data_IF_197946279271
#
_entry.id   IF_197946279271
#
_cell.length_a   1.000
_cell.length_b   1.000
_cell.length_c   1.000
_cell.angle_alpha   90.00
_cell.angle_beta   90.00
_cell.angle_gamma   90.00
#
_symmetry.space_group_name_H-M   'P 1'
#
loop_
_entity.id
_entity.type
_entity.pdbx_description
1 polymer ?
#
# COMPACT_ATOMS: atom_id res chain seq x y z
N UNK A 1 6.09 29.04 41.94
CA UNK A 1 6.18 27.87 41.28
C UNK A 1 4.79 27.04 41.13
N UNK A 2 3.67 27.65 41.29
CA UNK A 2 2.26 27.28 40.87
C UNK A 2 1.95 26.97 39.12
N UNK A 3 2.24 28.12 38.43
CA UNK A 3 2.09 28.41 37.33
C UNK A 3 2.93 27.58 36.31
N UNK A 4 4.18 27.55 36.24
CA UNK A 4 5.25 26.67 35.38
C UNK A 4 4.64 25.54 35.12
N UNK A 5 3.98 24.66 36.30
CA UNK A 5 3.03 23.30 35.86
C UNK A 5 2.15 22.99 35.07
N UNK A 6 1.30 24.61 35.22
CA UNK A 6 -0.06 24.58 34.38
C UNK A 6 0.56 24.99 32.81
N UNK A 7 1.31 25.37 32.90
CA UNK A 7 1.95 26.05 31.10
C UNK A 7 2.55 24.85 30.79
N UNK A 8 3.68 24.40 31.21
CA UNK A 8 4.24 22.80 31.05
C UNK A 8 2.70 21.55 30.50
N UNK A 9 2.02 21.87 31.43
CA UNK A 9 0.79 20.56 31.02
C UNK A 9 0.20 20.85 29.35
N UNK A 10 0.11 22.00 29.33
CA UNK A 10 -0.74 22.60 28.45
C UNK A 10 0.00 22.86 26.63
N UNK A 11 1.19 22.44 27.31
CA UNK A 11 2.09 22.57 25.77
C UNK A 11 2.71 21.30 25.63
N UNK A 12 2.12 20.09 26.11
CA UNK A 12 2.49 18.65 26.02
C UNK A 12 0.98 18.27 25.25
N UNK A 13 0.06 18.74 25.67
CA UNK A 13 -1.12 18.41 25.05
C UNK A 13 -1.45 18.83 23.57
N UNK A 14 -0.42 19.49 22.77
CA UNK A 14 -0.88 20.33 21.52
C UNK A 14 0.52 19.61 20.25
N UNK A 15 1.16 18.89 20.57
CA UNK A 15 1.65 17.97 19.45
C UNK A 15 1.47 16.52 19.58
N UNK A 16 0.48 16.17 19.23
CA UNK A 16 0.18 14.79 17.94
C UNK A 16 -0.47 15.41 17.51
N UNK A 17 -0.23 15.84 16.47
CA UNK A 17 -1.30 16.05 15.41
C UNK A 17 0.20 15.19 14.03
N UNK A 18 -0.18 13.62 14.20
CA UNK A 18 0.36 12.77 12.96
C UNK A 18 -0.28 13.12 11.66
N UNK A 19 0.28 14.23 10.83
CA UNK A 19 -0.27 14.15 9.69
C UNK A 19 -0.14 12.90 9.13
N UNK A 20 -1.59 12.54 8.79
CA UNK A 20 -1.56 11.09 7.96
C UNK A 20 -1.11 11.55 6.54
N UNK A 21 -0.13 11.43 6.12
CA UNK A 21 0.05 11.20 4.69
C UNK A 21 -0.15 10.29 4.23
N UNK A 22 -1.70 10.72 3.09
CA UNK A 22 -2.15 9.62 2.43
C UNK A 22 -1.83 10.01 1.08
N UNK A 23 -1.56 8.91 0.11
CA UNK A 23 -1.23 8.98 -1.26
C UNK A 23 -2.17 8.39 -1.82
N UNK A 24 -2.58 9.07 -3.36
CA UNK A 24 -3.73 8.38 -3.78
C UNK A 24 -3.29 7.38 -5.11
N UNK A 25 -4.02 6.02 -5.41
CA UNK A 25 -3.74 5.56 -6.29
C UNK A 25 -4.63 5.59 -7.20
N UNK A 26 -3.90 5.69 -8.57
CA UNK A 26 -4.90 6.11 -9.84
C UNK A 26 -4.63 4.99 -10.88
N UNK A 27 -5.70 4.42 -11.61
CA UNK A 27 -5.84 3.94 -12.78
C UNK A 27 -6.79 3.93 -14.20
N UNK A 28 -6.12 4.00 -14.93
CA UNK A 28 -6.29 5.18 -16.30
C UNK A 28 -7.15 6.38 -15.96
N UNK A 29 -6.19 7.01 -15.39
CA UNK A 29 -6.92 8.64 -14.95
C UNK A 29 -7.30 9.04 -13.90
N UNK A 30 -8.23 7.63 -13.51
CA UNK A 30 -9.23 7.35 -12.49
C UNK A 30 -8.80 6.79 -10.94
N UNK A 31 -9.06 7.91 -10.09
CA UNK A 31 -8.32 7.55 -8.10
C UNK A 31 -9.41 6.21 -8.29
N UNK A 32 -8.66 5.46 -7.58
CA UNK A 32 -9.30 3.84 -7.30
C UNK A 32 -9.16 3.47 -6.10
N UNK A 33 -8.07 4.11 -5.23
CA UNK A 33 -8.06 4.09 -3.87
C UNK A 33 -6.86 5.15 -3.36
N UNK A 34 -6.28 4.97 -1.89
CA UNK A 34 -5.63 5.38 -1.23
C UNK A 34 -4.80 4.54 -0.37
N UNK A 35 -3.63 4.55 -0.18
CA UNK A 35 -2.54 4.23 0.33
C UNK A 35 -2.04 4.87 1.65
N UNK A 36 -2.19 5.12 3.04
CA UNK A 36 -1.66 5.57 4.25
C UNK A 36 -0.64 5.28 4.45
N UNK A 37 0.59 6.00 5.06
CA UNK A 37 2.00 6.23 5.28
C UNK A 37 1.96 5.02 6.59
N UNK A 38 1.06 4.58 7.01
CA UNK A 38 1.24 3.47 7.92
C UNK A 38 0.58 2.15 7.47
N UNK A 39 -0.08 1.83 6.05
CA UNK A 39 -0.47 0.87 5.36
C UNK A 39 -1.49 0.85 4.98
N UNK A 40 -2.64 1.55 5.90
CA UNK A 40 -3.96 1.51 5.68
C UNK A 40 -4.42 1.52 4.30
N UNK A 41 -5.52 0.79 3.97
CA UNK A 41 -5.54 0.84 2.67
C UNK A 41 -7.26 1.66 2.39
N UNK A 42 -7.64 2.13 1.54
CA UNK A 42 -8.38 2.84 1.84
C UNK A 42 -9.28 2.39 -0.09
N UNK A 43 -10.57 2.43 -0.03
CA UNK A 43 -11.30 2.24 -1.40
C UNK A 43 -12.92 3.13 -1.50
N UNK A 44 -12.84 4.34 -2.29
CA UNK A 44 -14.35 4.92 -2.06
C UNK A 44 -14.55 5.86 -0.21
N UNK A 45 -13.12 6.14 -0.22
CA UNK A 45 -13.19 6.28 1.03
C UNK A 45 -13.89 5.73 2.24
N UNK A 46 -13.70 4.23 2.18
CA UNK A 46 -13.89 3.78 3.43
C UNK A 46 -12.63 2.54 3.43
N UNK A 47 -12.13 1.93 4.75
CA UNK A 47 -10.76 1.52 4.70
C UNK A 47 -11.18 -0.02 4.65
N UNK A 48 -10.31 -0.55 3.84
CA UNK A 48 -10.84 -1.84 3.01
C UNK A 48 -9.69 -3.20 3.54
N UNK A 49 -8.39 -2.33 4.12
CA UNK A 49 -7.39 -3.20 4.51
C UNK A 49 -5.96 -2.24 4.55
N UNK A 50 -5.33 -3.32 4.61
CA UNK A 50 -3.76 -3.13 5.26
C UNK A 50 -2.63 -3.88 4.99
N UNK A 51 -1.55 -3.19 4.57
CA UNK A 51 -0.33 -3.76 4.51
C UNK A 51 0.71 -3.11 5.96
N UNK A 52 0.82 -4.67 6.51
CA UNK A 52 1.50 -4.53 7.97
C UNK A 52 2.89 -4.37 7.42
N UNK A 53 3.42 -3.74 8.61
CA UNK A 53 5.18 -3.69 8.51
C UNK A 53 6.04 -4.91 8.62
N UNK A 54 5.45 -6.15 8.59
CA UNK A 54 6.39 -7.48 8.42
C UNK A 54 5.99 -8.24 7.23
N UNK A 55 4.88 -7.56 6.48
CA UNK A 55 4.54 -7.98 5.17
C UNK A 55 3.42 -8.52 5.23
N UNK A 56 2.57 -8.79 6.06
CA UNK A 56 0.93 -8.76 6.25
C UNK A 56 0.00 -8.34 5.25
N UNK A 57 -0.64 -8.92 4.69
CA UNK A 57 -1.95 -8.26 3.73
C UNK A 57 -2.75 -8.67 4.53
N UNK A 58 -3.96 -7.80 4.81
CA UNK A 58 -5.34 -7.73 5.77
C UNK A 58 -5.83 -6.50 4.58
N UNK A 59 -7.27 -7.68 4.63
CA UNK A 59 -8.68 -6.90 3.87
C UNK A 59 -10.10 -7.64 4.71
N UNK A 60 -10.57 -6.81 4.72
CA UNK A 60 -11.88 -6.79 5.49
C UNK A 60 -11.60 -7.22 6.93
N UNK A 61 -10.73 -7.18 7.29
CA UNK A 61 -10.40 -7.57 8.83
C UNK A 61 -9.64 -8.71 8.94
N UNK A 62 -9.70 -9.67 7.93
CA UNK A 62 -8.87 -10.89 7.80
C UNK A 62 -7.33 -10.93 6.82
N UNK A 63 -6.48 -11.98 7.43
CA UNK A 63 -5.54 -11.52 6.50
C UNK A 63 -5.22 -12.45 5.37
N UNK A 64 -5.49 -11.80 3.82
CA UNK A 64 -5.36 -12.32 2.78
C UNK A 64 -3.92 -12.98 2.49
N UNK A 65 -3.05 -12.36 2.31
CA UNK A 65 -1.10 -13.08 2.09
C UNK A 65 -0.45 -12.11 2.60
N UNK A 66 1.03 -11.85 1.91
CA UNK A 66 1.86 -11.32 2.38
C UNK A 66 2.87 -11.20 1.11
N UNK A 67 3.50 -10.30 1.70
CA UNK A 67 5.29 -9.98 0.76
C UNK A 67 6.00 -9.87 1.58
N UNK A 68 6.77 -10.88 1.19
CA UNK A 68 7.83 -11.21 2.07
C UNK A 68 9.07 -10.01 1.69
N UNK A 69 10.18 -9.89 2.81
CA UNK A 69 10.95 -8.69 2.76
C UNK A 69 11.87 -9.06 1.45
N UNK A 70 12.32 -10.54 0.83
CA UNK A 70 13.27 -10.58 -0.10
C UNK A 70 12.11 -10.35 -1.67
N UNK A 71 10.65 -10.43 -1.61
CA UNK A 71 9.61 -9.50 -2.65
C UNK A 71 8.80 -10.56 -3.22
N UNK A 72 9.00 -12.05 -2.21
CA UNK A 72 7.80 -13.28 -2.14
C UNK A 72 6.70 -12.85 -1.86
N UNK A 73 5.76 -12.97 -3.52
CA UNK A 73 4.37 -12.54 -2.83
C UNK A 73 3.39 -13.80 -2.58
N UNK A 74 2.53 -14.03 -1.61
CA UNK A 74 1.57 -15.07 -1.22
C UNK A 74 0.27 -14.59 -0.97
N UNK A 75 -0.78 -15.16 -1.48
CA UNK A 75 -1.96 -15.31 -1.69
C UNK A 75 -2.44 -16.93 -0.44
N UNK A 76 -2.78 -16.47 1.21
CA UNK A 76 -2.95 -17.14 1.81
C UNK A 76 -1.53 -18.14 2.21
N UNK A 77 -1.30 -19.41 1.44
CA UNK A 77 -0.37 -19.76 2.00
C UNK A 77 0.79 -20.52 0.88
N UNK A 78 0.19 -20.02 -0.57
CA UNK A 78 0.69 -20.28 -2.47
C UNK A 78 0.95 -19.11 -1.86
N UNK A 79 2.71 -19.09 -2.72
CA UNK A 79 3.54 -18.50 -3.45
C UNK A 79 2.83 -17.89 -4.65
N UNK A 80 2.34 -17.01 -4.99
CA UNK A 80 2.09 -16.33 -6.48
C UNK A 80 2.94 -15.92 -7.19
N UNK A 81 3.40 -15.06 -6.71
CA UNK A 81 4.48 -13.96 -7.49
C UNK A 81 5.57 -13.93 -6.73
N UNK A 82 6.00 -12.37 -7.64
CA UNK A 82 7.16 -11.62 -6.76
C UNK A 82 7.28 -10.41 -7.01
N UNK A 83 7.65 -9.71 -6.17
CA UNK A 83 7.94 -7.90 -6.28
C UNK A 83 9.27 -7.39 -5.74
N UNK A 84 9.95 -7.33 -6.93
CA UNK A 84 11.52 -7.06 -7.04
C UNK A 84 11.80 -5.50 -6.51
N UNK A 85 12.90 -5.36 -5.75
CA UNK A 85 13.43 -4.40 -4.95
C UNK A 85 13.28 -2.58 -5.88
N UNK A 86 13.32 -3.47 -7.59
CA UNK A 86 13.50 -2.13 -8.81
C UNK A 86 12.22 -2.10 -8.88
N UNK A 87 11.23 -2.52 -8.52
CA UNK A 87 9.70 -2.76 -9.01
C UNK A 87 9.07 -3.32 -9.65
N UNK A 88 9.95 -4.55 -10.47
CA UNK A 88 9.57 -5.32 -11.40
C UNK A 88 8.96 -6.66 -10.85
N UNK A 89 7.31 -6.82 -11.36
CA UNK A 89 6.32 -7.05 -11.20
C UNK A 89 6.32 -8.86 -11.11
N UNK A 90 6.83 -9.90 -11.10
CA UNK A 90 6.52 -11.16 -11.25
C UNK A 90 4.93 -12.17 -11.00
N UNK A 91 4.07 -12.42 -11.73
CA UNK A 91 3.31 -13.24 -11.60
C UNK A 91 3.52 -15.26 -12.23
N UNK A 92 3.74 -15.96 -11.10
CA UNK A 92 4.05 -17.43 -11.61
C UNK A 92 4.96 -17.47 -12.14
N UNK A 93 6.04 -16.53 -12.21
CA UNK A 93 7.30 -16.64 -12.58
C UNK A 93 7.83 -15.94 -13.69
N UNK A 94 6.57 -15.34 -14.39
CA UNK A 94 6.47 -14.22 -15.85
C UNK A 94 6.57 -12.96 -15.07
N UNK A 95 7.45 -11.63 -16.00
CA UNK A 95 7.30 -10.40 -15.51
C UNK A 95 6.32 -10.18 -16.17
N UNK A 96 5.15 -9.67 -15.42
CA UNK A 96 4.05 -9.06 -15.60
C UNK A 96 3.68 -7.43 -15.52
N UNK A 97 4.61 -6.68 -14.87
CA UNK A 97 4.36 -5.49 -14.73
C UNK A 97 5.53 -4.41 -13.78
N UNK A 98 6.00 -3.69 -13.52
CA UNK A 98 6.55 -2.63 -13.38
C UNK A 98 6.01 -1.31 -12.26
N UNK A 99 6.54 -1.35 -11.23
CA UNK A 99 6.41 0.25 -10.89
C UNK A 99 7.56 0.81 -10.53
N UNK A 100 7.65 1.79 -11.07
CA UNK A 100 8.76 2.90 -11.07
C UNK A 100 8.47 3.16 -10.24
N UNK A 101 10.11 4.19 -9.36
CA UNK A 101 10.40 5.49 -8.45
C UNK A 101 9.37 6.54 -8.15
N UNK A 102 8.70 6.89 -9.73
CA UNK A 102 7.72 7.69 -9.46
C UNK A 102 6.16 7.91 -8.84
N UNK A 103 6.05 6.56 -9.01
CA UNK A 103 4.95 6.12 -8.88
C UNK A 103 4.05 5.49 -10.12
N UNK A 104 5.17 5.32 -11.32
CA UNK A 104 4.34 4.81 -12.21
C UNK A 104 3.77 3.43 -12.71
N UNK A 105 2.50 2.92 -12.76
CA UNK A 105 2.34 1.50 -12.98
C UNK A 105 2.27 1.14 -14.13
N UNK A 106 3.17 -0.04 -14.58
CA UNK A 106 2.78 -0.60 -15.44
C UNK A 106 2.31 -2.12 -15.88
N UNK A 107 1.92 -2.56 -16.74
CA UNK A 107 1.16 -4.25 -16.93
C UNK A 107 1.69 -4.09 -18.64
N UNK A 108 2.47 -5.30 -18.44
CA UNK A 108 2.59 -5.79 -20.08
C UNK A 108 2.82 -4.66 -21.01
N UNK A 109 4.02 -4.24 -20.41
CA UNK A 109 4.85 -2.80 -21.06
C UNK A 109 3.90 -1.53 -21.50
N UNK A 110 2.16 -1.07 -20.78
CA UNK A 110 1.90 -0.33 -21.09
C UNK A 110 1.80 0.49 -19.67
N UNK A 111 1.79 2.12 -19.58
CA UNK A 111 1.73 2.63 -18.26
C UNK A 111 -0.19 2.23 -18.32
N UNK A 112 -0.52 1.90 -16.26
CA UNK A 112 -1.89 1.70 -16.44
C UNK A 112 -2.12 2.64 -14.96
N UNK A 113 -1.49 2.62 -14.36
CA UNK A 113 -1.77 4.00 -13.48
C UNK A 113 -0.64 4.27 -12.80
N UNK A 114 -0.86 5.38 -11.75
CA UNK A 114 0.15 6.21 -10.65
C UNK A 114 0.17 5.86 -9.12
N UNK A 115 1.10 5.91 -8.48
CA UNK A 115 0.33 6.26 -6.81
C UNK A 115 2.19 6.63 -6.55
N UNK A 116 1.92 8.01 -7.00
CA UNK A 116 3.30 8.30 -6.21
C UNK A 116 3.87 9.10 -4.57
N UNK A 117 4.72 8.56 -4.32
CA UNK A 117 5.07 8.31 -2.22
C UNK A 117 4.71 7.39 -1.88
N UNK A 118 4.20 6.58 -2.59
CA UNK A 118 4.12 4.98 -1.83
C UNK A 118 5.28 4.36 -2.38
N UNK A 119 5.70 3.25 -1.43
CA UNK A 119 6.54 2.22 -1.29
C UNK A 119 6.09 1.37 -2.49
N UNK A 120 6.90 1.13 -3.54
CA UNK A 120 6.52 -0.05 -4.97
C UNK A 120 5.86 -1.33 -4.53
N UNK A 121 6.35 -2.05 -3.36
CA UNK A 121 5.86 -3.07 -2.62
C UNK A 121 4.47 -3.19 -2.51
N UNK A 122 4.12 -1.80 -2.23
CA UNK A 122 2.74 -1.44 -1.63
C UNK A 122 1.65 -0.85 -2.69
N UNK A 123 2.44 -0.57 -3.44
CA UNK A 123 1.41 -0.29 -5.18
C UNK A 123 1.41 -1.24 -5.55
N UNK A 124 2.30 -2.23 -6.22
CA UNK A 124 2.35 -3.61 -6.57
C UNK A 124 1.04 -4.38 -6.06
N UNK A 125 1.32 -4.58 -4.63
CA UNK A 125 0.21 -4.80 -3.50
C UNK A 125 -0.89 -4.24 -3.67
N UNK A 126 -1.46 -3.17 -3.93
CA UNK A 126 -2.59 -2.64 -3.85
C UNK A 126 -3.30 -3.06 -5.36
N UNK A 127 -2.28 -3.40 -6.38
CA UNK A 127 -3.20 -3.98 -7.61
C UNK A 127 -3.45 -5.41 -7.67
N UNK A 128 -2.04 -6.17 -7.24
CA UNK A 128 -2.89 -7.51 -7.09
C UNK A 128 -3.91 -7.70 -5.52
N UNK A 129 -3.90 -7.37 -4.72
CA UNK A 129 -4.82 -7.67 -3.49
C UNK A 129 -6.45 -7.02 -3.67
N UNK A 130 -6.14 -5.82 -3.92
CA UNK A 130 -7.30 -4.99 -3.81
C UNK A 130 -7.65 -4.38 -4.93
N UNK A 131 -6.98 -4.52 -5.92
CA UNK A 131 -7.89 -3.87 -6.78
C UNK A 131 -7.92 -5.27 -8.48
N UNK A 132 -7.39 -5.92 -8.88
CA UNK A 132 -7.08 -7.24 -9.77
C UNK A 132 -7.98 -8.36 -9.00
N UNK A 133 -7.76 -8.56 -7.74
CA UNK A 133 -8.30 -9.96 -7.45
C UNK A 133 -10.10 -9.66 -7.07
N UNK A 134 -10.47 -8.56 -6.92
CA UNK A 134 -11.79 -7.66 -7.14
C UNK A 134 -12.84 -7.72 -8.29
N UNK A 135 -11.92 -7.59 -9.43
CA UNK A 135 -12.51 -7.70 -10.89
C UNK A 135 -12.12 -9.12 -11.74
N UNK A 136 -11.06 -9.56 -11.51
CA UNK A 136 -10.90 -10.72 -12.38
C UNK A 136 -10.87 -12.42 -11.34
N UNK A 137 -11.19 -11.97 -9.98
CA UNK A 137 -11.30 -13.22 -9.45
C UNK A 137 -10.02 -14.22 -9.71
N UNK A 138 -8.60 -14.00 -9.09
CA UNK A 138 -7.43 -14.71 -9.25
C UNK A 138 -7.72 -15.80 -7.93
#
# INVERSE_FOLDING_TARGET
MKTLTRTLLVLILLTFASAVYSQNVYYKGSRIGEIEADGDVYVNGSRVGKFESDGDVYKNGSRIGEIEADGDVYLGSSRVGEIESDGDVYLNGSRIGLVEDDGDVYLNGSRIGQAAGVKREWVAGFFFFFFYNDKIGL
#
